data_IF_245960907092
#
_entry.id   IF_245960907092
#
_cell.length_a   1.000
_cell.length_b   1.000
_cell.length_c   1.000
_cell.angle_alpha   90.00
_cell.angle_beta   90.00
_cell.angle_gamma   90.00
#
_symmetry.space_group_name_H-M   'P 1'
#
loop_
_entity.id
_entity.type
_entity.pdbx_description
1 polymer ?
#
# COMPACT_ATOMS: atom_id res chain seq x y z
N UNK A 1 6.24 -24.36 11.51
CA UNK A 1 5.09 -23.33 11.33
C UNK A 1 4.90 -22.91 13.17
N UNK A 2 4.69 -21.70 13.45
CA UNK A 2 4.33 -21.74 14.66
C UNK A 2 2.66 -21.46 14.64
N UNK A 3 2.10 -22.19 15.86
CA UNK A 3 0.43 -21.80 15.78
C UNK A 3 0.45 -21.11 17.25
N UNK A 4 -0.70 -19.94 16.92
CA UNK A 4 -1.33 -19.05 17.16
C UNK A 4 -2.54 -19.35 17.86
N UNK A 5 -2.24 -19.46 19.87
CA UNK A 5 -3.56 -19.56 20.69
C UNK A 5 -4.08 -18.11 21.02
N UNK A 6 -5.30 -18.03 20.46
CA UNK A 6 -5.81 -16.68 21.32
C UNK A 6 -6.84 -16.92 22.07
N UNK A 7 -6.58 -16.29 23.10
CA UNK A 7 -7.69 -16.84 24.49
C UNK A 7 -8.54 -15.49 24.69
N UNK A 8 -9.61 -15.85 25.39
CA UNK A 8 -10.67 -14.41 25.36
C UNK A 8 -11.29 -13.85 24.54
N UNK A 9 -11.56 -14.23 23.22
CA UNK A 9 -12.19 -13.12 22.53
C UNK A 9 -13.75 -12.93 23.15
N UNK A 10 -13.71 -11.14 22.85
CA UNK A 10 -15.58 -10.98 23.15
C UNK A 10 -16.30 -11.62 22.29
N UNK A 11 -17.61 -11.92 22.44
CA UNK A 11 -17.96 -13.21 22.00
C UNK A 11 -19.09 -12.32 20.49
N UNK A 12 -19.41 -11.05 20.86
CA UNK A 12 -19.33 -9.64 19.56
C UNK A 12 -17.94 -9.99 18.38
N UNK A 13 -17.11 -9.64 18.83
CA UNK A 13 -16.19 -9.92 17.96
C UNK A 13 -15.60 -11.38 17.17
N UNK A 14 -16.14 -12.17 18.35
CA UNK A 14 -15.92 -13.82 17.67
C UNK A 14 -17.01 -13.86 16.58
N UNK A 15 -18.07 -13.69 17.22
CA UNK A 15 -19.69 -13.32 15.67
C UNK A 15 -19.17 -12.66 14.31
N UNK A 16 -18.41 -11.35 14.62
CA UNK A 16 -18.11 -10.44 13.44
C UNK A 16 -17.03 -10.79 12.44
N UNK A 17 -15.89 -11.64 13.43
CA UNK A 17 -14.85 -12.84 12.82
C UNK A 17 -15.88 -13.82 11.92
N UNK A 18 -16.52 -14.41 12.38
CA UNK A 18 -17.05 -15.78 11.79
C UNK A 18 -18.07 -15.18 10.87
N UNK A 19 -19.06 -14.64 10.78
CA UNK A 19 -19.43 -13.41 9.94
C UNK A 19 -18.74 -13.00 8.53
N UNK A 20 -17.55 -12.85 8.72
CA UNK A 20 -16.84 -12.22 8.02
C UNK A 20 -16.08 -13.21 6.97
N UNK A 21 -15.88 -14.30 7.53
CA UNK A 21 -14.93 -15.70 7.46
C UNK A 21 -15.65 -16.20 6.17
N UNK A 22 -17.15 -16.39 6.68
CA UNK A 22 -18.28 -16.78 5.91
C UNK A 22 -18.45 -15.76 4.08
N UNK A 23 -18.35 -14.29 4.36
CA UNK A 23 -18.48 -13.50 3.28
C UNK A 23 -17.26 -14.39 2.34
N UNK A 24 -16.40 -14.59 2.86
CA UNK A 24 -14.81 -14.42 1.98
C UNK A 24 -14.78 -16.28 1.64
N UNK A 25 -15.76 -16.99 2.43
CA UNK A 25 -16.16 -18.16 2.04
C UNK A 25 -14.49 -19.28 2.43
N UNK A 26 -14.09 -18.52 4.00
CA UNK A 26 -12.72 -19.40 4.29
C UNK A 26 -13.22 -19.95 5.55
N UNK A 27 -11.98 -20.48 6.40
CA UNK A 27 -12.78 -21.07 7.96
C UNK A 27 -11.81 -19.88 8.80
N UNK A 28 -12.37 -19.58 10.07
CA UNK A 28 -12.17 -18.54 11.01
C UNK A 28 -10.57 -18.81 10.74
N UNK A 29 -10.09 -19.79 10.76
CA UNK A 29 -8.67 -20.01 11.27
C UNK A 29 -7.97 -19.26 9.36
N UNK A 30 -8.01 -19.28 8.48
CA UNK A 30 -7.68 -18.93 7.15
C UNK A 30 -8.43 -17.25 7.80
N UNK A 31 -9.33 -17.12 7.89
CA UNK A 31 -9.61 -15.46 7.85
C UNK A 31 -8.48 -14.59 9.00
N UNK A 32 -8.57 -15.06 10.05
CA UNK A 32 -7.51 -14.59 10.81
C UNK A 32 -6.18 -14.55 10.66
N UNK A 33 -5.91 -15.64 9.43
CA UNK A 33 -4.89 -15.53 8.80
C UNK A 33 -4.54 -14.50 7.86
N UNK A 34 -5.41 -13.98 7.06
CA UNK A 34 -5.72 -12.90 5.73
C UNK A 34 -5.24 -11.56 6.85
N UNK A 35 -6.64 -11.54 7.71
CA UNK A 35 -6.31 -10.53 8.92
C UNK A 35 -4.72 -10.11 9.17
N UNK A 36 -4.08 -11.00 9.55
CA UNK A 36 -2.59 -10.34 9.90
C UNK A 36 -1.60 -10.16 9.35
N UNK A 37 -1.74 -10.98 7.85
CA UNK A 37 -1.04 -10.84 6.70
C UNK A 37 -1.21 -9.30 5.87
N UNK A 38 -2.24 -8.76 6.61
CA UNK A 38 -3.01 -7.25 5.71
C UNK A 38 -2.17 -6.74 6.78
N UNK A 39 -2.38 -6.80 7.77
CA UNK A 39 -2.41 -5.58 8.76
C UNK A 39 -0.94 -5.62 9.50
N UNK A 40 -0.12 -6.98 9.73
CA UNK A 40 1.52 -7.11 9.98
C UNK A 40 2.41 -6.71 9.36
N UNK A 41 2.63 -5.82 9.02
CA UNK A 41 3.50 -5.64 8.12
C UNK A 41 5.09 -6.23 8.57
N UNK A 42 5.59 -7.15 7.74
CA UNK A 42 6.82 -7.98 8.23
C UNK A 42 8.31 -6.79 8.16
N UNK A 43 9.04 -7.01 8.75
CA UNK A 43 10.73 -6.44 8.61
C UNK A 43 10.75 -6.07 7.11
N UNK A 44 10.77 -7.35 6.34
CA UNK A 44 11.49 -7.29 4.91
C UNK A 44 10.23 -6.43 3.87
N UNK A 45 9.09 -6.06 4.29
CA UNK A 45 8.51 -5.25 3.93
C UNK A 45 8.27 -4.02 4.43
N UNK A 46 8.35 -3.38 5.57
CA UNK A 46 8.48 -2.14 6.12
C UNK A 46 10.18 -1.22 5.08
N UNK A 47 11.41 -2.85 5.07
CA UNK A 47 12.27 -2.10 4.88
C UNK A 47 12.13 -1.96 3.16
N UNK A 48 11.42 -2.72 2.37
CA UNK A 48 11.16 -2.27 0.89
C UNK A 48 10.47 -0.87 1.42
N UNK A 49 9.56 -0.73 1.61
CA UNK A 49 8.49 0.73 1.86
C UNK A 49 9.69 2.00 1.87
N UNK A 50 10.86 1.56 3.10
CA UNK A 50 11.75 2.60 3.18
C UNK A 50 12.34 3.31 1.88
N UNK A 51 12.75 2.07 1.19
CA UNK A 51 13.32 1.80 0.32
C UNK A 51 12.51 2.54 -0.91
N UNK A 52 11.97 2.29 -1.26
CA UNK A 52 10.64 3.32 -1.81
C UNK A 52 10.81 4.84 -1.89
N UNK A 53 10.32 5.27 -0.81
CA UNK A 53 10.31 6.52 0.07
C UNK A 53 11.81 6.73 0.08
N UNK A 54 13.04 6.36 0.09
CA UNK A 54 14.60 7.41 -0.12
C UNK A 54 14.25 7.22 -1.55
N UNK A 55 13.59 6.67 -2.74
CA UNK A 55 13.97 6.90 -4.05
C UNK A 55 13.17 7.90 -4.39
N UNK A 56 11.76 7.62 -3.91
CA UNK A 56 10.32 9.00 -4.13
C UNK A 56 11.13 10.36 -3.55
N UNK A 57 12.25 10.43 -2.47
CA UNK A 57 12.79 11.81 -2.08
C UNK A 57 13.38 11.86 -3.03
N UNK A 58 14.94 11.19 -3.56
CA UNK A 58 15.62 11.41 -4.22
C UNK A 58 15.13 11.75 -6.17
N UNK A 59 14.01 11.58 -5.82
CA UNK A 59 13.44 12.06 -7.21
C UNK A 59 12.64 13.15 -7.46
N UNK A 60 12.13 13.65 -6.12
CA UNK A 60 11.77 15.05 -5.70
C UNK A 60 12.98 16.04 -5.80
N UNK A 61 13.93 15.46 -5.33
CA UNK A 61 15.25 15.78 -5.05
C UNK A 61 15.88 16.72 -6.39
N UNK A 62 16.23 15.37 -7.02
CA UNK A 62 16.68 16.17 -8.26
C UNK A 62 15.57 17.20 -8.73
N UNK A 63 15.99 18.62 -8.93
CA UNK A 63 15.29 19.91 -9.38
C UNK A 63 15.13 19.54 -10.80
N UNK A 64 13.88 19.70 -10.96
CA UNK A 64 13.66 19.44 -12.86
C UNK A 64 14.66 20.04 -13.75
N UNK A 65 15.07 19.40 -14.72
CA UNK A 65 16.11 20.06 -15.74
C UNK A 65 16.02 21.44 -15.97
N UNK A 66 16.43 21.86 -15.31
CA UNK A 66 16.41 23.79 -15.87
C UNK A 66 16.09 23.88 -17.35
N UNK A 67 15.63 24.96 -17.96
CA UNK A 67 14.96 25.37 -19.25
C UNK A 67 15.80 24.92 -20.14
N UNK A 68 15.10 23.46 -20.39
CA UNK A 68 16.58 23.05 -21.72
C UNK A 68 16.23 23.97 -23.39
N UNK A 69 16.97 23.67 -24.23
CA UNK A 69 16.85 23.92 -25.34
C UNK A 69 15.22 24.39 -25.90
N UNK A 70 14.77 23.59 -25.33
CA UNK A 70 12.99 23.94 -25.84
C UNK A 70 12.08 24.59 -24.85
N UNK A 71 10.82 25.23 -25.57
CA UNK A 71 10.00 25.54 -24.60
C UNK A 71 9.24 24.44 -23.73
N UNK A 72 8.55 25.52 -23.03
CA UNK A 72 8.10 24.98 -22.02
C UNK A 72 7.03 24.06 -22.50
N UNK A 73 6.23 22.82 -21.35
CA UNK A 73 4.81 22.23 -22.35
C UNK A 73 3.64 22.62 -22.32
N UNK A 74 3.76 24.01 -21.84
CA UNK A 74 2.25 24.93 -21.03
C UNK A 74 2.23 25.83 -22.81
N UNK A 75 4.12 26.22 -23.22
CA UNK A 75 4.17 26.60 -24.24
C UNK A 75 3.82 25.82 -25.70
N UNK A 76 4.43 25.22 -25.65
CA UNK A 76 4.15 24.35 -26.69
C UNK A 76 2.59 23.54 -27.16
N UNK A 77 1.73 23.38 -26.14
CA UNK A 77 0.84 23.27 -25.99
C UNK A 77 -0.24 24.49 -26.57
N UNK A 78 -0.04 25.92 -26.18
CA UNK A 78 -0.76 26.79 -26.48
C UNK A 78 -0.39 26.89 -28.22
N UNK A 79 1.22 26.93 -28.66
CA UNK A 79 1.12 26.98 -29.94
C UNK A 79 0.63 25.70 -31.22
N UNK A 80 0.35 24.86 -30.56
CA UNK A 80 -0.61 23.44 -30.93
C UNK A 80 -2.07 24.01 -31.14
N UNK A 81 -2.45 24.97 -30.00
CA UNK A 81 -3.98 25.53 -29.93
C UNK A 81 -4.65 26.97 -30.92
N UNK A 82 -2.97 27.39 -31.35
CA UNK A 82 -3.16 28.60 -32.10
C UNK A 82 -2.85 28.53 -33.41
N UNK A 83 -2.86 26.98 -34.49
CA UNK A 83 -2.54 26.28 -35.22
C UNK A 83 -4.33 25.91 -35.88
#
# INVERSE_FOLDING_TARGET
>A
MATLYVENIPDELYRALRERARQHHKSIAAEILTLLEENIPTAAELKKRQKIFKQLERLRSSNPAGPGPFPTSEQMQREDRER
#
